data_IF_321350217622
#
_entry.id   IF_321350217622
#
_cell.length_a   1.000
_cell.length_b   1.000
_cell.length_c   1.000
_cell.angle_alpha   90.00
_cell.angle_beta   90.00
_cell.angle_gamma   90.00
#
_symmetry.space_group_name_H-M   'P 1'
#
loop_
_entity.id
_entity.type
_entity.pdbx_description
1 polymer ?
#
# COMPACT_ATOMS: atom_id res chain seq x y z
N UNK A 1 3.65 4.29 -11.00
CA UNK A 1 2.93 3.78 -9.47
C UNK A 1 3.80 3.17 -8.77
N UNK A 2 4.19 1.72 -8.87
CA UNK A 2 4.58 0.61 -7.90
C UNK A 2 6.12 1.23 -7.27
N UNK A 3 6.78 1.35 -8.24
CA UNK A 3 8.52 1.96 -7.98
C UNK A 3 8.43 3.08 -7.38
N UNK A 4 7.38 3.99 -7.56
CA UNK A 4 7.45 5.65 -7.27
C UNK A 4 6.78 5.65 -5.82
N UNK A 5 6.12 4.33 -5.52
CA UNK A 5 5.42 3.72 -3.73
C UNK A 5 6.99 3.69 -2.96
N UNK A 6 7.68 2.57 -3.78
CA UNK A 6 8.39 1.53 -2.94
C UNK A 6 9.62 2.48 -2.65
N UNK A 7 10.00 3.46 -3.67
CA UNK A 7 11.16 4.79 -3.40
C UNK A 7 10.69 5.70 -2.47
N UNK A 8 9.54 6.47 -1.70
CA UNK A 8 8.92 7.62 -1.47
C UNK A 8 9.74 7.13 -0.35
N UNK A 9 9.26 6.11 0.82
CA UNK A 9 9.55 6.15 2.23
C UNK A 9 11.42 6.47 2.34
N UNK A 10 12.41 5.87 1.09
CA UNK A 10 13.34 5.51 1.43
C UNK A 10 14.04 7.08 0.66
N UNK A 11 13.63 7.77 0.23
CA UNK A 11 13.52 8.97 -0.26
C UNK A 11 13.60 10.01 1.13
N UNK A 12 12.95 9.85 1.68
CA UNK A 12 12.31 10.81 2.75
C UNK A 12 13.26 10.13 3.80
N UNK A 13 13.69 9.52 4.33
CA UNK A 13 14.98 8.98 4.94
C UNK A 13 16.33 9.33 4.65
N UNK A 14 16.44 9.09 3.20
CA UNK A 14 17.52 10.00 3.08
C UNK A 14 17.95 11.61 2.83
N UNK A 15 16.58 12.34 2.40
CA UNK A 15 16.77 13.67 2.67
C UNK A 15 16.38 14.56 4.23
N UNK A 16 15.63 13.86 5.03
CA UNK A 16 14.87 14.69 6.21
C UNK A 16 15.89 13.66 7.07
N UNK A 17 16.66 14.55 8.32
CA UNK A 17 17.17 14.04 9.26
C UNK A 17 16.51 13.29 10.46
N UNK A 18 16.46 12.22 11.47
CA UNK A 18 15.59 11.14 11.88
C UNK A 18 14.40 12.03 13.12
N UNK A 19 15.20 13.25 13.69
CA UNK A 19 14.04 14.11 14.43
C UNK A 19 12.82 14.39 14.11
N UNK A 20 12.95 14.60 12.67
CA UNK A 20 12.28 15.28 11.75
C UNK A 20 10.93 14.15 10.73
N UNK A 21 11.61 12.71 11.15
CA UNK A 21 11.28 11.79 9.82
C UNK A 21 9.72 11.36 10.60
N UNK A 22 9.58 11.40 11.38
CA UNK A 22 7.83 11.18 12.34
C UNK A 22 6.71 12.43 11.21
N UNK A 23 7.52 13.56 11.41
CA UNK A 23 6.65 14.99 10.95
C UNK A 23 6.10 14.30 9.59
N UNK A 24 7.63 14.17 8.90
CA UNK A 24 7.65 14.05 7.43
C UNK A 24 6.69 12.85 6.79
N UNK A 25 6.93 11.81 7.77
CA UNK A 25 5.63 10.58 7.07
C UNK A 25 4.42 11.07 7.63
N UNK A 26 4.08 11.84 8.64
CA UNK A 26 2.80 12.27 8.78
C UNK A 26 2.43 13.70 7.82
N UNK A 27 3.07 14.24 7.41
CA UNK A 27 2.78 14.83 6.19
C UNK A 27 2.48 14.33 4.71
N UNK A 28 3.60 13.01 4.87
CA UNK A 28 3.43 11.99 3.34
C UNK A 28 1.95 11.36 3.67
N UNK A 29 1.64 11.23 4.65
CA UNK A 29 0.11 10.50 4.84
C UNK A 29 -0.75 11.11 4.53
N UNK A 30 -0.95 12.83 4.62
CA UNK A 30 -1.83 13.68 4.91
C UNK A 30 -1.89 14.02 2.93
N UNK A 31 -0.62 14.31 2.19
CA UNK A 31 -0.76 14.42 1.31
C UNK A 31 -1.24 12.99 0.23
N UNK A 32 -1.21 11.70 0.87
CA UNK A 32 -1.35 10.80 0.15
C UNK A 32 -3.41 10.63 0.47
N UNK A 33 -3.47 10.97 1.83
CA UNK A 33 -4.82 11.06 1.85
C UNK A 33 -5.85 11.89 1.12
N UNK A 34 -5.17 13.41 0.95
CA UNK A 34 -5.88 14.34 0.27
C UNK A 34 -5.64 14.38 -1.13
N UNK A 35 -4.91 13.27 -1.85
CA UNK A 35 -4.90 12.93 -3.36
C UNK A 35 -6.03 11.64 -3.15
N UNK A 36 -6.12 10.87 -2.24
CA UNK A 36 -7.01 9.41 -2.30
C UNK A 36 -8.88 10.39 -2.56
N UNK A 37 -8.48 11.44 -1.53
CA UNK A 37 -10.08 11.95 -1.68
C UNK A 37 -10.65 12.68 -2.89
N UNK A 38 -9.67 13.23 -3.32
CA UNK A 38 -9.42 13.63 -4.98
C UNK A 38 -10.36 13.13 -5.95
N UNK A 39 -9.32 11.90 -5.95
CA UNK A 39 -9.16 10.90 -7.24
C UNK A 39 -10.65 10.64 -7.41
N UNK A 40 -12.10 10.14 -6.77
CA UNK A 40 -13.27 9.94 -7.26
C UNK A 40 -14.01 11.17 -7.47
N UNK A 41 -13.67 12.62 -6.61
CA UNK A 41 -14.68 13.62 -7.20
C UNK A 41 -13.59 13.97 -8.53
N UNK A 42 -12.42 14.02 -8.96
CA UNK A 42 -12.21 14.50 -10.19
C UNK A 42 -12.20 13.25 -11.06
N UNK A 43 -12.31 12.14 -10.85
CA UNK A 43 -12.88 10.90 -11.46
C UNK A 43 -14.11 11.16 -12.20
N UNK A 44 -15.57 11.70 -11.60
CA UNK A 44 -16.66 11.42 -11.55
C UNK A 44 -16.85 13.35 -12.43
N UNK A 45 -15.95 14.14 -11.82
CA UNK A 45 -15.91 15.62 -12.96
C UNK A 45 -15.80 15.31 -14.66
N UNK A 46 -14.53 13.87 -14.17
CA UNK A 46 -13.98 14.02 -16.04
C UNK A 46 -14.99 13.09 -16.82
N UNK A 47 -15.67 12.49 -16.15
CA UNK A 47 -16.64 11.73 -16.75
C UNK A 47 -18.10 12.36 -16.93
N UNK A 48 -18.21 13.01 -16.20
CA UNK A 48 -19.58 14.41 -16.26
C UNK A 48 -19.17 14.50 -18.05
N UNK A 49 -18.21 15.52 -18.09
CA UNK A 49 -17.61 15.87 -19.25
C UNK A 49 -17.03 15.55 -20.68
N UNK A 50 -16.87 14.24 -20.61
CA UNK A 50 -15.51 13.61 -21.53
C UNK A 50 -15.67 12.33 -21.36
N UNK A 51 -14.85 11.26 -22.16
CA UNK A 51 -15.05 10.03 -22.03
C UNK A 51 -14.19 9.45 -21.00
N UNK A 52 -14.23 7.91 -20.32
CA UNK A 52 -13.50 7.87 -19.71
C UNK A 52 -11.67 7.03 -20.03
N UNK A 53 -11.33 7.59 -21.21
CA UNK A 53 -10.10 7.54 -21.86
C UNK A 53 -9.10 8.73 -20.85
N UNK A 54 -9.98 9.67 -21.15
CA UNK A 54 -9.29 11.44 -20.32
C UNK A 54 -8.68 10.86 -19.00
N UNK A 55 -9.48 9.98 -18.12
CA UNK A 55 -8.83 9.61 -16.98
C UNK A 55 -7.13 9.27 -17.03
N UNK A 56 -6.93 8.49 -17.78
CA UNK A 56 -5.81 7.44 -18.27
C UNK A 56 -4.57 9.12 -19.23
N UNK A 57 -5.11 9.93 -19.89
CA UNK A 57 -4.78 10.82 -20.25
C UNK A 57 -4.22 12.31 -19.03
N UNK A 58 -5.42 12.26 -18.41
CA UNK A 58 -4.52 13.16 -17.41
C UNK A 58 -3.19 12.53 -16.08
N UNK A 59 -3.07 11.86 -16.05
CA UNK A 59 -1.92 10.95 -15.68
C UNK A 59 -0.20 11.33 -16.54
N UNK A 60 -0.70 11.05 -18.35
CA UNK A 60 0.12 11.69 -18.52
C UNK A 60 1.10 13.27 -18.31
N UNK A 61 0.23 14.48 -18.33
CA UNK A 61 1.17 15.61 -17.75
C UNK A 61 1.14 15.64 -16.07
N UNK A 62 0.61 14.71 -15.53
CA UNK A 62 0.73 15.31 -13.93
C UNK A 62 2.05 14.06 -14.14
N UNK A 63 2.53 12.84 -15.03
CA UNK A 63 3.70 12.10 -14.93
C UNK A 63 4.82 12.90 -14.83
N UNK A 64 4.69 13.82 -16.20
CA UNK A 64 5.65 14.58 -16.52
C UNK A 64 6.17 15.60 -15.98
N UNK A 65 4.93 16.02 -15.63
CA UNK A 65 5.23 17.28 -13.72
C UNK A 65 6.16 16.75 -13.39
N UNK A 66 5.84 15.88 -12.51
CA UNK A 66 6.42 14.67 -11.18
C UNK A 66 8.32 14.35 -11.96
N UNK A 67 8.58 13.94 -12.89
CA UNK A 67 9.25 13.94 -13.77
C UNK A 67 10.09 14.75 -13.98
N UNK A 68 10.00 15.94 -14.38
CA UNK A 68 10.42 17.32 -14.29
C UNK A 68 11.38 17.94 -13.27
N UNK A 69 10.31 17.87 -12.12
CA UNK A 69 10.19 18.71 -10.74
C UNK A 69 11.03 17.27 -9.86
N UNK A 70 11.39 16.45 -9.99
CA UNK A 70 12.07 15.38 -10.02
C UNK A 70 13.12 15.23 -10.15
N UNK A 71 13.74 15.54 -11.48
CA UNK A 71 14.79 15.78 -12.03
C UNK A 71 15.79 16.57 -11.54
N UNK A 72 14.94 18.08 -11.50
CA UNK A 72 15.76 19.26 -11.05
C UNK A 72 15.55 19.57 -9.57
N UNK A 73 15.07 18.56 -8.23
CA UNK A 73 14.88 19.10 -7.53
C UNK A 73 15.41 18.06 -6.14
N UNK A 74 15.34 16.53 -7.20
CA UNK A 74 15.90 15.70 -6.45
C UNK A 74 17.35 15.45 -6.35
N UNK A 75 17.90 15.74 -4.57
CA UNK A 75 19.56 15.44 -4.54
C UNK A 75 19.87 14.45 -5.26
N UNK A 76 21.60 15.01 -5.97
CA UNK A 76 22.09 13.58 -6.44
C UNK A 76 22.70 12.62 -5.45
N UNK A 77 22.38 11.38 -5.93
CA UNK A 77 22.50 10.51 -5.00
C UNK A 77 24.23 10.41 -5.24
N UNK A 78 25.12 10.55 -4.15
CA UNK A 78 26.14 10.49 -4.12
C UNK A 78 26.67 8.46 -4.39
N UNK A 79 27.72 7.99 -5.41
CA UNK A 79 27.52 6.76 -5.46
C UNK A 79 27.99 6.11 -4.26
N UNK A 80 27.34 5.18 -3.92
CA UNK A 80 27.59 4.36 -2.94
C UNK A 80 29.13 3.91 -2.91
N UNK A 81 29.61 3.90 -2.02
CA UNK A 81 31.25 3.30 -1.52
C UNK A 81 31.51 2.00 -1.97
N UNK A 82 30.25 1.07 -1.90
CA UNK A 82 29.84 -0.01 -1.96
C UNK A 82 29.14 -0.41 -2.85
N UNK A 83 29.45 -0.94 -4.43
CA UNK A 83 28.74 -1.34 -5.18
C UNK A 83 28.17 -2.65 -4.95
N UNK A 84 26.60 -2.54 -4.32
CA UNK A 84 25.64 -3.48 -3.97
C UNK A 84 25.52 -4.69 -4.99
N UNK A 85 26.00 -6.03 -5.47
CA UNK A 85 25.87 -6.42 -6.35
C UNK A 85 24.26 -6.85 -6.08
N UNK A 86 23.50 -6.64 -7.03
CA UNK A 86 22.36 -7.27 -6.63
C UNK A 86 21.84 -8.88 -6.66
N UNK A 87 22.03 -9.43 -5.57
CA UNK A 87 21.34 -11.09 -6.00
C UNK A 87 20.01 -11.24 -6.54
N UNK A 88 20.63 -11.31 -8.19
CA UNK A 88 19.50 -11.93 -9.28
C UNK A 88 18.78 -12.77 -9.16
N UNK A 89 19.12 -13.62 -8.27
CA UNK A 89 18.58 -15.30 -8.36
C UNK A 89 17.19 -15.04 -6.93
N UNK A 90 17.88 -14.11 -5.99
CA UNK A 90 16.76 -13.39 -5.02
C UNK A 90 15.41 -12.86 -5.94
N UNK A 91 16.16 -11.76 -6.25
CA UNK A 91 14.96 -11.06 -7.20
C UNK A 91 13.92 -12.02 -7.92
N UNK A 92 14.37 -12.39 -8.41
CA UNK A 92 13.79 -13.82 -9.42
C UNK A 92 12.89 -14.71 -8.80
N UNK A 93 13.32 -15.14 -7.23
CA UNK A 93 12.29 -15.74 -6.60
C UNK A 93 11.42 -15.26 -6.13
N UNK A 94 11.66 -13.80 -5.90
CA UNK A 94 10.79 -13.13 -4.87
C UNK A 94 9.47 -12.77 -6.26
N UNK A 95 9.73 -11.86 -7.26
CA UNK A 95 8.95 -12.51 -8.22
C UNK A 95 8.21 -13.69 -8.98
N UNK A 96 9.23 -14.71 -8.75
CA UNK A 96 8.16 -15.92 -8.53
C UNK A 96 6.81 -16.04 -7.46
N UNK A 97 7.29 -16.31 -6.74
CA UNK A 97 7.01 -16.20 -5.39
C UNK A 97 5.45 -15.61 -5.31
N UNK A 98 5.48 -14.19 -5.46
CA UNK A 98 4.82 -13.42 -5.11
C UNK A 98 3.59 -13.41 -6.82
N UNK A 99 4.19 -13.64 -7.67
CA UNK A 99 3.43 -14.20 -8.84
C UNK A 99 2.22 -15.44 -8.73
N UNK A 100 3.05 -15.94 -8.27
CA UNK A 100 2.49 -17.83 -7.94
C UNK A 100 1.55 -17.13 -6.67
N UNK A 101 1.50 -16.50 -5.46
CA UNK A 101 0.69 -16.00 -4.77
C UNK A 101 -0.17 -15.68 -5.14
N UNK A 102 0.05 -14.48 -5.91
CA UNK A 102 -1.22 -13.93 -6.05
C UNK A 102 -2.24 -14.60 -7.27
N UNK A 103 -1.29 -15.43 -8.33
CA UNK A 103 -2.32 -15.73 -9.21
C UNK A 103 -2.80 -17.49 -8.82
N UNK A 104 -2.76 -17.87 -7.81
CA UNK A 104 -3.41 -18.99 -6.70
C UNK A 104 -4.28 -18.26 -6.34
N UNK A 105 -4.29 -17.62 -5.88
CA UNK A 105 -5.17 -16.84 -4.66
C UNK A 105 -6.76 -16.30 -5.88
N UNK A 106 -6.33 -15.76 -7.08
CA UNK A 106 -7.09 -14.87 -8.23
C UNK A 106 -8.02 -16.55 -8.78
N UNK A 107 -7.40 -17.84 -8.95
CA UNK A 107 -8.15 -18.64 -9.64
C UNK A 107 -8.90 -19.36 -8.42
N UNK A 108 -8.34 -19.44 -6.99
CA UNK A 108 -9.10 -20.05 -6.09
C UNK A 108 -10.81 -19.20 -6.13
N UNK A 109 -10.45 -18.29 -6.30
CA UNK A 109 -11.69 -17.18 -6.75
C UNK A 109 -12.50 -17.32 -7.61
N UNK A 110 -12.02 -18.00 -8.60
CA UNK A 110 -12.87 -18.04 -9.96
C UNK A 110 -13.43 -19.20 -10.85
N UNK A 111 -12.39 -20.38 -10.12
CA UNK A 111 -12.35 -21.67 -10.86
C UNK A 111 -12.97 -22.62 -9.71
N UNK A 112 -12.49 -22.07 -8.43
CA UNK A 112 -12.98 -22.75 -7.13
C UNK A 112 -12.21 -24.07 -6.85
N UNK A 113 -11.96 -25.63 -6.27
CA UNK A 113 -10.84 -26.10 -5.93
C UNK A 113 -10.58 -27.36 -6.84
N UNK A 114 -9.59 -26.93 -7.14
CA UNK A 114 -9.23 -27.63 -8.91
C UNK A 114 -7.63 -28.62 -8.29
N UNK A 115 -7.15 -29.94 -8.92
CA UNK A 115 -6.34 -30.18 -9.17
C UNK A 115 -5.12 -29.57 -9.07
N UNK A 116 -5.10 -28.62 -10.18
CA UNK A 116 -4.57 -28.00 -10.85
C UNK A 116 -3.96 -26.59 -9.58
N UNK A 117 -5.04 -26.14 -8.72
CA UNK A 117 -4.56 -25.15 -8.39
C UNK A 117 -4.42 -26.10 -6.92
N UNK A 118 -4.40 -27.01 -6.22
CA UNK A 118 -3.28 -27.48 -5.67
C UNK A 118 -1.96 -27.76 -5.86
N UNK A 119 -1.88 -27.73 -6.93
CA UNK A 119 -0.40 -28.08 -7.78
C UNK A 119 0.40 -27.04 -7.77
N UNK A 120 -0.13 -26.13 -8.02
CA UNK A 120 -0.16 -24.56 -7.92
C UNK A 120 -0.05 -23.87 -6.75
N UNK A 121 -0.03 -24.42 -5.45
CA UNK A 121 -0.22 -24.05 -4.23
C UNK A 121 0.84 -24.68 -3.43
N UNK A 122 0.78 -25.56 -3.70
CA UNK A 122 2.32 -26.70 -3.28
C UNK A 122 3.39 -25.92 -3.84
N UNK A 123 3.74 -25.60 -5.45
CA UNK A 123 4.82 -25.47 -5.90
C UNK A 123 5.06 -23.88 -5.45
N UNK A 124 4.08 -22.78 -5.05
CA UNK A 124 4.39 -22.07 -4.28
C UNK A 124 4.86 -21.74 -3.10
N UNK A 125 4.35 -22.76 -2.33
CA UNK A 125 5.01 -22.79 -1.14
C UNK A 125 6.26 -23.29 -1.58
N UNK A 126 6.60 -24.16 -1.89
CA UNK A 126 8.29 -24.94 -2.54
C UNK A 126 9.00 -23.32 -2.59
N UNK A 127 8.03 -22.96 -3.63
CA UNK A 127 9.59 -21.34 -4.31
C UNK A 127 9.35 -21.00 -2.87
N UNK A 128 8.43 -20.41 -1.76
CA UNK A 128 8.54 -19.23 -1.12
C UNK A 128 9.30 -19.81 0.17
N UNK A 129 9.62 -21.13 0.36
CA UNK A 129 10.45 -22.09 1.02
C UNK A 129 11.96 -21.76 0.75
N UNK A 130 11.95 -21.66 -0.51
CA UNK A 130 13.31 -21.59 -1.43
C UNK A 130 13.65 -20.17 -0.90
N UNK A 131 13.22 -19.10 -1.26
CA UNK A 131 13.47 -17.69 -1.21
C UNK A 131 13.63 -17.40 0.47
N UNK A 132 12.82 -17.80 1.32
CA UNK A 132 13.02 -17.70 2.76
C UNK A 132 14.28 -18.44 3.32
N UNK A 133 15.03 -19.17 3.00
CA UNK A 133 15.93 -20.23 2.68
C UNK A 133 16.93 -19.42 2.55
N UNK A 134 17.24 -19.06 1.43
CA UNK A 134 17.97 -18.23 0.60
C UNK A 134 18.02 -16.92 1.48
N UNK A 135 17.26 -15.97 1.78
CA UNK A 135 17.09 -15.00 2.73
C UNK A 135 17.95 -14.69 3.99
N UNK A 136 17.55 -16.00 4.66
CA UNK A 136 18.46 -16.08 5.96
C UNK A 136 19.72 -16.08 5.50
N UNK A 137 20.16 -17.14 4.41
CA UNK A 137 22.16 -17.03 4.37
C UNK A 137 22.51 -16.06 3.53
N UNK A 138 21.74 -14.95 3.42
CA UNK A 138 22.54 -13.63 2.72
C UNK A 138 22.32 -12.72 3.52
N UNK A 139 23.47 -12.01 3.51
CA UNK A 139 24.18 -11.25 4.63
C UNK A 139 23.17 -9.70 4.13
N UNK A 140 22.63 -9.29 3.22
CA UNK A 140 21.75 -8.59 3.20
C UNK A 140 20.80 -8.97 2.19
N UNK A 141 19.31 -9.39 3.07
CA UNK A 141 18.72 -9.90 2.30
C UNK A 141 17.76 -8.86 1.63
N UNK A 142 16.99 -9.23 0.88
CA UNK A 142 15.82 -8.49 0.02
C UNK A 142 14.74 -8.54 0.95
N UNK A 143 13.90 -9.52 1.75
CA UNK A 143 13.20 -9.11 2.99
C UNK A 143 14.44 -9.66 3.96
N UNK A 144 14.06 -9.00 5.17
CA UNK A 144 14.56 -8.85 6.14
C UNK A 144 13.94 -10.20 7.37
N UNK A 145 14.31 -11.22 6.72
CA UNK A 145 13.45 -12.34 7.54
C UNK A 145 13.18 -12.33 8.66
N UNK A 146 14.66 -11.94 9.06
CA UNK A 146 15.52 -12.42 11.01
C UNK A 146 14.56 -10.96 11.80
N UNK A 147 13.50 -10.17 11.06
CA UNK A 147 13.13 -9.05 11.84
C UNK A 147 11.54 -9.56 11.94
N UNK A 148 11.05 -10.74 11.48
CA UNK A 148 10.18 -11.36 11.84
C UNK A 148 9.96 -12.13 13.41
N UNK A 149 11.55 -12.44 13.82
CA UNK A 149 11.86 -13.34 15.16
C UNK A 149 11.47 -11.72 16.14
N UNK A 150 11.82 -10.57 16.02
CA UNK A 150 11.23 -9.69 16.73
C UNK A 150 9.68 -9.81 16.83
N UNK A 151 9.37 -10.06 18.09
CA UNK A 151 7.48 -10.04 18.47
C UNK A 151 6.75 -9.15 18.00
N UNK A 152 7.25 -8.02 18.32
CA UNK A 152 6.55 -6.61 18.33
C UNK A 152 6.75 -6.19 16.49
N UNK A 153 7.40 -6.76 15.85
CA UNK A 153 7.48 -6.59 14.24
C UNK A 153 6.51 -7.29 13.55
N UNK A 154 6.58 -8.45 14.17
CA UNK A 154 5.78 -9.35 13.33
C UNK A 154 3.77 -9.28 13.80
N UNK A 155 3.61 -8.45 15.20
CA UNK A 155 2.26 -8.43 15.32
C UNK A 155 2.23 -7.47 14.61
N UNK A 156 3.00 -6.36 14.54
CA UNK A 156 3.04 -5.25 14.11
C UNK A 156 2.63 -5.24 12.28
N UNK A 157 3.01 -5.88 11.32
CA UNK A 157 2.76 -6.59 10.67
C UNK A 157 1.74 -7.35 10.34
N UNK A 158 1.41 -8.28 10.97
CA UNK A 158 -0.14 -8.99 10.77
C UNK A 158 -0.80 -8.11 11.38
N UNK A 159 -1.37 -7.26 12.46
CA UNK A 159 -2.00 -5.72 12.08
C UNK A 159 -2.20 -5.15 11.00
N UNK A 160 -1.01 -5.16 10.43
CA UNK A 160 -1.45 -4.41 8.93
C UNK A 160 -1.84 -5.13 7.60
N UNK A 161 -1.27 -6.19 7.28
CA UNK A 161 -1.71 -6.73 6.90
C UNK A 161 -3.47 -6.92 7.37
N UNK A 162 -3.93 -7.44 8.26
CA UNK A 162 -5.45 -7.60 8.74
C UNK A 162 -6.21 -6.11 8.37
N UNK A 163 -5.88 -5.02 8.90
CA UNK A 163 -6.19 -3.72 8.50
C UNK A 163 -6.56 -3.32 6.94
N UNK A 164 -5.46 -3.63 6.17
CA UNK A 164 -4.67 -3.13 4.62
C UNK A 164 -6.23 -4.10 3.89
N UNK A 165 -6.46 -5.82 4.31
CA UNK A 165 -7.02 -6.38 3.53
C UNK A 165 -8.45 -5.98 3.87
N UNK A 166 -8.92 -5.81 5.41
CA UNK A 166 -10.65 -5.37 5.74
C UNK A 166 -10.97 -3.62 4.78
N UNK A 167 -9.85 -2.98 4.75
CA UNK A 167 -10.15 -1.45 4.09
C UNK A 167 -9.72 -1.74 2.74
N UNK A 168 -9.34 -3.28 2.09
CA UNK A 168 -9.30 -2.91 0.74
C UNK A 168 -11.21 -3.95 0.15
N UNK A 169 -11.07 -5.20 1.06
CA UNK A 169 -12.51 -5.36 1.07
C UNK A 169 -13.71 -4.24 1.11
N UNK A 170 -13.63 -3.16 1.91
CA UNK A 170 -14.66 -2.16 2.37
C UNK A 170 -14.97 -1.31 0.81
N UNK A 171 -13.64 -0.48 0.54
CA UNK A 171 -13.19 -0.04 -0.55
C UNK A 171 -13.58 -0.68 -1.74
N UNK A 172 -13.15 -1.65 -2.25
CA UNK A 172 -14.30 -2.62 -3.08
C UNK A 172 -15.29 -3.05 -3.00
N UNK A 173 -16.23 -3.29 -2.28
CA UNK A 173 -17.40 -4.25 -2.00
C UNK A 173 -18.18 -2.96 -1.87
N UNK A 174 -18.54 -1.46 -1.20
CA UNK A 174 -19.21 -0.56 -0.82
C UNK A 174 -19.51 0.34 -1.87
N UNK A 175 -18.85 0.35 -3.13
CA UNK A 175 -19.04 1.35 -4.64
C UNK A 175 -20.11 0.07 -5.57
N UNK A 176 -20.02 -1.34 -4.82
CA UNK A 176 -20.32 -2.03 -5.55
C UNK A 176 -22.50 -2.08 -5.15
N UNK A 177 -22.01 -2.50 -3.80
CA UNK A 177 -23.53 -2.44 -2.74
C UNK A 177 -23.92 -1.13 -3.01
N UNK A 178 -23.55 -0.04 -3.09
CA UNK A 178 -23.72 1.08 -3.18
C UNK A 178 -24.90 1.33 -4.57
N UNK A 179 -23.83 0.70 -5.49
CA UNK A 179 -24.49 1.07 -6.95
C UNK A 179 -25.55 -0.10 -7.30
N UNK A 180 -25.40 -1.21 -7.30
CA UNK A 180 -26.14 -2.65 -7.60
C UNK A 180 -27.49 -2.57 -6.36
N UNK A 181 -27.20 -2.83 -5.44
CA UNK A 181 -28.34 -2.87 -4.38
C UNK A 181 -29.37 -1.54 -3.51
N UNK A 182 -28.26 -0.09 -3.59
CA UNK A 182 -29.22 1.31 -3.27
C UNK A 182 -29.19 1.57 -4.61
N UNK A 183 -29.07 1.26 -6.34
CA UNK A 183 -29.52 2.30 -7.06
C UNK A 183 -28.73 3.32 -7.26
N UNK A 184 -27.73 3.49 -6.41
CA UNK A 184 -26.91 5.15 -6.77
C UNK A 184 -26.18 5.05 -7.78
N UNK A 185 -25.96 6.49 -8.40
CA UNK A 185 -25.29 6.96 -9.09
C UNK A 185 -24.20 6.98 -9.11
N UNK A 186 -22.78 6.52 -9.64
CA UNK A 186 -21.50 6.58 -9.42
C UNK A 186 -21.34 7.81 -8.91
N UNK A 187 -20.90 9.21 -9.09
CA UNK A 187 -20.80 10.41 -8.62
C UNK A 187 -22.10 10.06 -6.59
N UNK A 188 -23.08 10.11 -7.04
CA UNK A 188 -23.84 9.79 -5.36
C UNK A 188 -22.49 8.90 -3.98
N UNK A 189 -22.08 7.56 -5.03
CA UNK A 189 -21.71 6.94 -4.73
C UNK A 189 -20.19 7.23 -4.15
N UNK A 190 -19.19 7.95 -5.05
CA UNK A 190 -17.92 8.72 -5.06
C UNK A 190 -18.49 9.74 -3.74
N UNK A 191 -19.39 10.35 -3.48
CA UNK A 191 -19.65 11.26 -2.55
C UNK A 191 -19.60 10.89 -1.13
N UNK A 192 -20.72 10.01 -1.14
CA UNK A 192 -20.56 9.04 0.06
C UNK A 192 -19.19 8.28 0.35
N UNK A 193 -18.28 7.94 -0.10
CA UNK A 193 -17.17 7.49 -0.16
C UNK A 193 -16.11 8.85 0.63
N UNK A 194 -16.34 9.49 -0.04
CA UNK A 194 -15.62 11.00 0.35
C UNK A 194 -15.15 11.43 1.74
N UNK A 195 -16.37 10.94 2.46
CA UNK A 195 -15.73 11.02 4.47
C UNK A 195 -14.46 10.15 4.93
N UNK A 196 -14.51 9.11 4.45
CA UNK A 196 -13.47 8.18 4.82
C UNK A 196 -11.96 8.97 4.43
N UNK A 197 -11.21 9.49 3.02
CA UNK A 197 -10.05 9.92 3.32
C UNK A 197 -10.20 11.42 3.87
N UNK A 198 -11.27 11.98 3.81
CA UNK A 198 -10.95 13.39 4.49
C UNK A 198 -10.73 12.43 6.61
N UNK A 199 -11.41 11.79 7.07
CA UNK A 199 -11.41 11.56 7.94
C UNK A 199 -9.51 11.16 8.31
N UNK A 200 -9.38 10.60 7.11
CA UNK A 200 -7.88 10.12 7.15
C UNK A 200 -6.82 11.10 7.13
N UNK A 201 -7.55 12.27 6.36
CA UNK A 201 -6.29 13.81 5.68
C UNK A 201 -6.57 14.24 7.32
N UNK A 202 -7.27 14.37 8.35
CA UNK A 202 -7.87 15.19 10.00
C UNK A 202 -7.05 14.20 10.83
N UNK A 203 -7.07 12.92 10.33
CA UNK A 203 -6.64 12.33 11.82
C UNK A 203 -5.14 11.44 11.47
N UNK A 204 -4.39 11.56 10.49
CA UNK A 204 -3.43 11.24 9.95
C UNK A 204 -2.14 12.47 11.01
N UNK A 205 -2.43 13.72 11.09
CA UNK A 205 -1.53 14.49 11.70
C UNK A 205 -1.63 14.92 13.19
N UNK A 206 -3.22 14.33 14.06
CA UNK A 206 -3.34 13.84 14.86
C UNK A 206 -2.30 12.77 15.38
N UNK A 207 -2.87 11.64 14.69
CA UNK A 207 -1.89 10.43 15.30
C UNK A 207 -0.10 10.87 15.56
N UNK A 208 0.22 11.55 14.03
CA UNK A 208 1.58 11.72 14.27
C UNK A 208 2.11 12.30 15.50
N UNK A 209 1.13 12.98 16.09
CA UNK A 209 1.58 13.95 17.04
C UNK A 209 1.35 13.24 18.76
N UNK A 210 0.51 12.50 18.08
CA UNK A 210 -0.02 11.30 19.28
C UNK A 210 1.58 10.31 19.42
N UNK A 211 1.57 9.69 18.81
CA UNK A 211 3.17 8.85 18.53
C UNK A 211 4.22 9.60 19.45
N UNK A 212 4.80 10.45 19.49
CA UNK A 212 5.51 11.49 20.33
C UNK A 212 5.32 11.21 21.71
N UNK A 213 3.94 11.24 22.01
CA UNK A 213 3.56 11.05 23.57
C UNK A 213 2.85 9.73 23.89
N UNK A 214 2.43 9.06 23.28
CA UNK A 214 1.71 7.93 23.87
C UNK A 214 2.86 6.57 23.04
N UNK A 215 2.56 5.30 23.62
CA UNK A 215 3.46 4.22 23.66
C UNK A 215 2.99 4.04 22.00
N UNK A 216 3.23 3.49 21.23
CA UNK A 216 2.35 3.14 19.77
C UNK A 216 1.47 2.24 19.91
N UNK A 217 2.02 1.11 20.57
CA UNK A 217 1.12 -0.64 20.43
C UNK A 217 -0.25 0.03 21.14
N UNK A 218 -0.78 1.08 21.85
CA UNK A 218 -1.65 1.74 22.67
C UNK A 218 -2.37 2.28 21.07
N UNK A 219 -1.77 3.24 20.58
CA UNK A 219 -1.98 4.01 19.99
C UNK A 219 -2.67 3.23 18.12
N UNK A 220 -2.11 2.22 18.31
CA UNK A 220 -2.67 1.16 17.53
C UNK A 220 -3.67 0.27 17.87
N UNK A 221 -3.83 -0.13 19.19
CA UNK A 221 -4.85 -1.02 19.86
C UNK A 221 -6.29 0.28 19.68
N UNK A 222 -6.23 1.49 20.02
CA UNK A 222 -7.44 2.10 19.98
C UNK A 222 -7.85 2.59 18.50
N UNK A 223 -6.65 2.91 17.56
CA UNK A 223 -7.17 2.34 16.25
C UNK A 223 -8.20 1.43 15.93
N UNK A 224 -7.47 0.68 15.66
CA UNK A 224 -8.21 -0.97 15.47
C UNK A 224 -9.42 -0.99 16.33
N UNK A 225 -9.71 -0.54 17.38
CA UNK A 225 -10.71 -0.82 18.03
C UNK A 225 -11.85 0.27 17.95
N UNK A 226 -11.89 1.26 16.96
CA UNK A 226 -11.98 2.16 16.35
C UNK A 226 -12.78 1.20 15.08
N UNK A 227 -11.67 1.07 14.72
CA UNK A 227 -11.95 0.71 13.15
C UNK A 227 -12.71 -0.58 13.35
N UNK A 228 -12.68 -1.66 13.76
CA UNK A 228 -13.66 -2.74 13.91
C UNK A 228 -15.23 -2.41 13.97
N UNK A 229 -15.45 -1.76 15.04
CA UNK A 229 -16.67 -1.46 15.08
C UNK A 229 -17.47 -0.59 13.79
N UNK A 230 -16.45 0.37 13.37
CA UNK A 230 -16.94 0.88 12.55
C UNK A 230 -17.42 0.25 10.85
N UNK A 231 -16.27 -0.86 10.67
CA UNK A 231 -16.84 -1.29 9.53
C UNK A 231 -17.71 -2.59 10.04
N UNK A 232 -18.69 -3.25 10.97
CA UNK A 232 -19.74 -3.64 11.66
C UNK A 232 -20.64 -3.22 10.96
N UNK A 233 -20.45 -1.75 11.20
CA UNK A 233 -21.48 -0.76 11.04
C UNK A 233 -22.16 -0.81 9.56
N UNK A 234 -21.27 -1.31 8.91
CA UNK A 234 -21.27 -0.57 7.20
C UNK A 234 -22.37 -2.22 6.53
#
# INVERSE_FOLDING_TARGET
GACTMSINTALLRIIFPPNRLGRVMAANAVIVAVTAASGPALGGAILAIGHWSWIFLLNIPLGLAAFFIGWKLLPHNPPSKTVRKLDGQSVVLNAVFFGLLIYTIEQMAHDGFSTLLVLQAVVAVIVGIMYISRQLQIPMPILPVDLFRIPIFSLSIGCSICCFTAQMLALVSLPFFMQHSLGLSVAQTGLLLTPWPLATTLTAPLAGRLIERVHPGILGALGMGIFAPGLCLL
#
